data_IF_934571503983
#
_entry.id   IF_934571503983
#
_cell.length_a   1.000
_cell.length_b   1.000
_cell.length_c   1.000
_cell.angle_alpha   90.00
_cell.angle_beta   90.00
_cell.angle_gamma   90.00
#
_symmetry.space_group_name_H-M   'P 1'
#
loop_
_entity.id
_entity.type
_entity.pdbx_description
1 polymer ?
#
# COMPACT_ATOMS: atom_id res chain seq x y z
N UNK A 1 2.96 3.69 -0.13
CA UNK A 1 3.14 3.58 -1.55
C UNK A 1 3.76 4.82 -1.49
N UNK A 2 4.94 4.45 -2.60
CA UNK A 2 6.34 5.55 -3.13
C UNK A 2 5.80 6.84 -3.14
N UNK A 3 4.65 7.60 -4.03
CA UNK A 3 4.61 9.00 -4.46
C UNK A 3 4.08 9.43 -3.18
N UNK A 4 3.17 8.07 -2.13
CA UNK A 4 2.89 8.68 -0.63
C UNK A 4 3.74 9.65 0.14
N UNK A 5 4.79 8.65 -0.21
CA UNK A 5 5.95 9.07 0.98
C UNK A 5 6.62 9.91 0.59
N UNK A 6 6.98 9.85 -0.75
CA UNK A 6 7.30 11.73 -1.36
C UNK A 6 6.48 12.85 -0.83
N UNK A 7 5.34 12.69 -0.86
CA UNK A 7 4.65 13.59 -0.55
C UNK A 7 4.55 14.00 0.87
N UNK A 8 4.44 12.98 1.93
CA UNK A 8 4.72 13.32 3.37
C UNK A 8 6.55 13.89 3.65
N UNK A 9 6.94 13.25 2.88
CA UNK A 9 8.27 14.21 3.36
C UNK A 9 8.88 15.75 2.37
N UNK A 10 8.03 16.13 2.06
CA UNK A 10 7.68 17.32 1.21
C UNK A 10 7.07 18.36 2.25
N UNK A 11 5.99 17.34 2.24
CA UNK A 11 4.77 18.18 3.32
C UNK A 11 5.68 18.61 5.04
N UNK A 12 6.26 17.78 5.66
CA UNK A 12 7.13 17.43 6.88
C UNK A 12 8.47 18.35 6.66
N UNK A 13 9.36 18.12 5.42
CA UNK A 13 10.54 18.97 5.37
C UNK A 13 10.69 20.17 4.99
N UNK A 14 9.57 20.54 4.29
CA UNK A 14 9.36 22.22 3.60
C UNK A 14 8.97 22.77 4.22
N UNK A 15 8.98 24.18 5.30
CA UNK A 15 7.88 24.60 5.70
C UNK A 15 6.78 25.32 4.58
N UNK A 16 5.63 25.41 4.45
CA UNK A 16 4.72 26.17 3.60
C UNK A 16 4.60 27.94 3.38
N UNK A 17 5.30 28.44 4.51
CA UNK A 17 5.39 30.07 4.35
C UNK A 17 7.03 29.92 4.58
N UNK A 18 7.70 31.08 4.09
CA UNK A 18 9.23 31.59 4.12
C UNK A 18 8.98 31.97 5.68
N UNK A 19 10.72 32.39 6.12
CA UNK A 19 10.96 33.14 7.24
C UNK A 19 10.04 34.54 7.20
N UNK A 20 9.85 35.08 6.26
CA UNK A 20 9.12 36.67 5.43
C UNK A 20 7.62 36.30 5.84
N UNK A 21 6.99 35.17 6.16
CA UNK A 21 5.66 35.08 6.40
C UNK A 21 5.13 34.88 4.85
N UNK A 22 6.03 34.44 3.40
CA UNK A 22 4.91 34.81 2.07
C UNK A 22 5.11 33.21 1.93
N UNK A 23 4.41 32.65 1.13
CA UNK A 23 4.30 31.61 0.45
C UNK A 23 5.29 31.00 0.06
N UNK A 24 6.03 29.30 1.15
CA UNK A 24 6.80 29.29 -0.05
C UNK A 24 6.41 28.13 -0.97
N UNK A 25 6.66 28.73 -2.53
CA UNK A 25 6.93 28.57 -3.68
C UNK A 25 7.81 27.15 -4.12
N UNK A 26 8.27 26.91 -3.39
CA UNK A 26 9.34 25.96 -3.69
C UNK A 26 8.70 24.66 -3.48
N UNK A 27 8.31 24.37 -1.78
CA UNK A 27 7.30 22.95 -1.67
C UNK A 27 6.03 23.37 -2.66
N UNK A 28 5.48 23.84 -3.13
CA UNK A 28 4.69 24.22 -4.09
C UNK A 28 5.22 23.54 -5.42
N UNK A 29 5.83 24.05 -6.06
CA UNK A 29 6.52 23.50 -6.98
C UNK A 29 6.62 21.85 -6.95
N UNK A 30 7.42 21.28 -6.04
CA UNK A 30 8.40 19.77 -5.71
C UNK A 30 6.74 18.76 -5.71
N UNK A 31 5.91 19.94 -4.62
CA UNK A 31 4.09 19.01 -4.77
C UNK A 31 3.46 18.52 -6.11
N UNK A 32 3.75 19.78 -6.84
CA UNK A 32 3.15 19.57 -8.18
C UNK A 32 3.97 18.95 -9.14
N UNK A 33 5.18 18.62 -8.89
CA UNK A 33 6.35 17.49 -9.62
C UNK A 33 5.61 16.74 -9.44
N UNK A 34 5.24 16.05 -8.14
CA UNK A 34 5.20 14.51 -7.76
C UNK A 34 3.64 14.21 -8.39
N UNK A 35 2.50 15.47 -8.48
CA UNK A 35 1.48 14.67 -9.03
C UNK A 35 1.11 14.99 -10.41
N UNK A 36 2.22 15.39 -10.88
CA UNK A 36 2.19 15.56 -12.64
C UNK A 36 2.67 14.28 -12.59
N UNK A 37 3.73 13.57 -12.05
CA UNK A 37 4.11 12.25 -12.73
C UNK A 37 2.87 11.32 -12.49
N UNK A 38 2.00 11.40 -11.21
CA UNK A 38 1.18 10.57 -11.05
C UNK A 38 -0.11 10.26 -12.53
N UNK A 39 -0.18 11.96 -12.74
CA UNK A 39 -1.45 12.21 -13.62
C UNK A 39 -0.65 11.50 -15.01
N UNK A 40 0.50 11.75 -15.40
CA UNK A 40 1.38 11.28 -16.66
C UNK A 40 1.03 9.98 -16.59
N UNK A 41 0.93 8.93 -15.13
CA UNK A 41 0.90 7.41 -15.90
C UNK A 41 -1.12 6.92 -15.49
N UNK A 42 -1.87 7.94 -15.16
CA UNK A 42 -3.16 8.06 -15.15
C UNK A 42 -3.94 8.35 -16.73
N UNK A 43 -3.39 9.11 -17.68
CA UNK A 43 -3.80 9.32 -18.69
C UNK A 43 -3.77 8.50 -19.87
N UNK A 44 -3.58 7.47 -19.77
CA UNK A 44 -3.45 5.99 -20.11
C UNK A 44 -4.72 5.28 -19.73
N UNK A 45 -5.53 5.13 -20.24
CA UNK A 45 -6.68 3.88 -19.96
C UNK A 45 -5.88 2.35 -20.57
N UNK A 46 -6.68 1.64 -19.82
CA UNK A 46 -6.40 0.27 -20.19
C UNK A 46 -7.07 -0.45 -21.15
N UNK A 47 -6.61 -0.78 -21.92
CA UNK A 47 -7.47 -2.26 -23.35
C UNK A 47 -8.11 -3.05 -23.16
N UNK A 48 -8.82 -3.28 -21.73
CA UNK A 48 -9.71 -3.89 -21.40
C UNK A 48 -11.44 -3.54 -21.48
N UNK A 49 -11.95 -4.40 -21.99
CA UNK A 49 -13.84 -4.28 -22.15
C UNK A 49 -14.09 -4.59 -20.67
N UNK A 50 -14.98 -3.61 -19.80
CA UNK A 50 -15.60 -3.70 -19.16
C UNK A 50 -16.49 -4.97 -18.79
N UNK A 51 -16.53 -5.29 -17.71
CA UNK A 51 -17.86 -6.03 -17.27
C UNK A 51 -18.14 -6.22 -16.13
N UNK A 52 -19.58 -5.18 -15.96
CA UNK A 52 -20.33 -4.93 -15.00
C UNK A 52 -20.20 -5.99 -13.65
N UNK A 53 -20.64 -7.17 -13.97
CA UNK A 53 -20.85 -8.19 -12.85
C UNK A 53 -19.55 -8.82 -12.05
N UNK A 54 -18.56 -8.95 -13.31
CA UNK A 54 -17.22 -9.08 -12.69
C UNK A 54 -16.92 -8.09 -11.44
N UNK A 55 -17.11 -6.37 -11.74
CA UNK A 55 -16.55 -5.53 -11.40
C UNK A 55 -17.05 -5.64 -9.83
N UNK A 56 -18.48 -5.42 -10.06
CA UNK A 56 -19.28 -5.18 -8.78
C UNK A 56 -19.20 -7.05 -8.05
N UNK A 57 -18.89 -7.67 -8.21
CA UNK A 57 -18.36 -8.85 -7.26
C UNK A 57 -17.08 -8.63 -6.38
N UNK A 58 -16.03 -7.98 -7.49
CA UNK A 58 -14.58 -7.97 -6.81
C UNK A 58 -15.05 -6.47 -5.79
N UNK A 59 -15.37 -5.73 -6.13
CA UNK A 59 -15.56 -4.28 -5.32
C UNK A 59 -16.59 -5.15 -3.69
N UNK A 60 -17.76 -5.83 -3.76
CA UNK A 60 -18.32 -6.11 -3.02
C UNK A 60 -17.17 -7.00 -1.95
N UNK A 61 -16.65 -8.12 -2.61
CA UNK A 61 -15.68 -9.29 -1.90
C UNK A 61 -14.17 -8.23 -1.28
N UNK A 62 -13.83 -7.01 -2.05
CA UNK A 62 -13.06 -6.73 -1.29
C UNK A 62 -13.49 -5.18 -0.69
N UNK A 63 -14.71 -5.08 -0.26
CA UNK A 63 -15.40 -4.13 0.47
C UNK A 63 -15.97 -5.68 2.03
N UNK A 64 -16.19 -6.42 1.60
CA UNK A 64 -16.41 -7.82 3.18
C UNK A 64 -15.00 -8.32 3.30
N UNK A 65 -13.55 -7.54 2.75
CA UNK A 65 -12.40 -8.46 2.98
C UNK A 65 -12.86 -8.45 5.33
N UNK A 66 -12.66 -9.51 5.57
CA UNK A 66 -12.70 -9.53 6.62
C UNK A 66 -11.06 -9.22 8.03
N UNK A 67 -10.93 -8.93 8.89
CA UNK A 67 -10.73 -8.65 10.03
C UNK A 67 -8.82 -9.03 9.48
N UNK A 68 -8.06 -8.58 9.62
CA UNK A 68 -6.93 -8.80 9.51
C UNK A 68 -6.59 -10.01 10.82
N UNK A 69 -6.72 -10.18 12.17
CA UNK A 69 -7.08 -10.70 13.20
C UNK A 69 -7.65 -11.80 12.67
N UNK A 70 -8.84 -11.89 12.51
CA UNK A 70 -9.71 -13.20 11.81
C UNK A 70 -8.95 -14.11 10.38
N UNK A 71 -8.37 -13.22 9.76
CA UNK A 71 -7.71 -13.97 8.76
C UNK A 71 -6.25 -14.58 9.32
N UNK A 72 -5.83 -13.85 10.25
CA UNK A 72 -4.95 -14.19 10.92
C UNK A 72 -4.77 -15.70 11.72
N UNK A 73 -6.05 -15.87 12.64
CA UNK A 73 -6.52 -16.68 13.40
C UNK A 73 -6.83 -18.10 12.24
N UNK A 74 -7.24 -17.78 11.36
CA UNK A 74 -7.45 -18.56 10.11
C UNK A 74 -6.42 -19.82 9.46
N UNK A 75 -5.33 -18.58 9.37
CA UNK A 75 -4.11 -19.17 8.43
C UNK A 75 -3.47 -20.21 9.89
N UNK A 76 -3.83 -19.60 10.89
CA UNK A 76 -3.27 -20.78 11.90
C UNK A 76 -3.72 -22.04 12.21
N UNK A 77 -5.39 -22.29 12.12
CA UNK A 77 -5.78 -23.47 11.80
C UNK A 77 -5.43 -24.18 10.80
N UNK A 78 -5.20 -23.26 9.79
CA UNK A 78 -4.87 -24.06 8.36
C UNK A 78 -3.59 -24.91 8.39
N UNK A 79 -2.64 -23.89 9.12
CA UNK A 79 -1.24 -24.12 9.28
C UNK A 79 -0.73 -23.69 10.58
N UNK A 80 -1.01 -25.37 11.14
CA UNK A 80 -0.38 -24.88 12.75
C UNK A 80 0.91 -24.64 13.14
N UNK A 81 1.21 -23.99 14.12
CA UNK A 81 2.63 -23.45 14.62
C UNK A 81 3.26 -24.81 14.56
N UNK A 82 4.17 -25.19 14.25
CA UNK A 82 5.14 -26.46 14.60
C UNK A 82 5.60 -26.13 16.06
N UNK A 83 5.93 -26.94 16.95
CA UNK A 83 6.27 -27.43 18.21
C UNK A 83 7.76 -27.17 18.09
N UNK A 84 8.38 -26.50 19.10
CA UNK A 84 9.98 -26.52 19.41
C UNK A 84 10.80 -27.74 18.86
N UNK A 85 10.29 -28.85 19.59
CA UNK A 85 10.37 -30.18 19.77
C UNK A 85 10.33 -30.64 18.50
N UNK A 86 9.33 -30.28 17.24
CA UNK A 86 8.96 -30.76 15.97
C UNK A 86 10.37 -30.23 15.03
N UNK A 87 10.56 -28.95 15.56
CA UNK A 87 12.05 -27.62 14.44
C UNK A 87 12.55 -28.86 15.11
N UNK A 88 13.09 -28.69 16.01
CA UNK A 88 14.63 -30.15 16.26
C UNK A 88 14.81 -31.27 15.94
N UNK A 89 13.94 -31.76 15.75
CA UNK A 89 13.54 -32.98 14.67
C UNK A 89 13.56 -33.17 13.10
N UNK A 90 12.93 -32.00 12.62
CA UNK A 90 13.21 -31.55 11.34
C UNK A 90 15.05 -31.12 11.13
N UNK A 91 15.34 -30.35 11.97
CA UNK A 91 16.65 -29.85 11.59
C UNK A 91 17.66 -31.41 11.78
N UNK A 92 17.57 -32.00 12.62
CA UNK A 92 18.44 -32.98 12.92
C UNK A 92 18.46 -33.90 11.79
N UNK A 93 16.93 -34.23 11.30
CA UNK A 93 16.38 -35.36 9.99
C UNK A 93 16.82 -34.79 8.73
N UNK A 94 17.47 -33.49 8.49
CA UNK A 94 18.13 -32.83 7.81
C UNK A 94 19.91 -32.69 7.48
N UNK A 95 20.04 -33.78 8.86
CA UNK A 95 22.02 -33.27 8.63
C UNK A 95 21.76 -35.17 8.56
#
# INVERSE_FOLDING_TARGET
GVYLTDLTFIEDGIPSLTPSELINFNKRAKTAEVIRDIQQYQNVPYLLQPVPELQDYILSNLQAAGDVHDMYERSLEVEPREREDEKIARYAAIK
#
